data_IF_193911303026
#
_entry.id   IF_193911303026
#
_cell.length_a   1.000
_cell.length_b   1.000
_cell.length_c   1.000
_cell.angle_alpha   90.00
_cell.angle_beta   90.00
_cell.angle_gamma   90.00
#
_symmetry.space_group_name_H-M   'P 1'
#
loop_
_entity.id
_entity.type
_entity.pdbx_description
1 polymer ?
#
# COMPACT_ATOMS: atom_id res chain seq x y z
N UNK A 1 57.01 16.79 -23.26
CA UNK A 1 57.27 14.52 -22.93
C UNK A 1 56.95 14.93 -20.95
N UNK A 2 57.84 14.78 -20.31
CA UNK A 2 57.10 14.47 -19.01
C UNK A 2 55.81 14.74 -18.59
N UNK A 3 55.61 16.43 -18.86
CA UNK A 3 53.89 16.88 -18.19
C UNK A 3 52.86 16.13 -18.66
N UNK A 4 53.30 16.03 -20.08
CA UNK A 4 51.84 15.76 -20.82
C UNK A 4 51.70 14.06 -20.46
N UNK A 5 52.88 13.37 -20.16
CA UNK A 5 52.77 11.73 -19.43
C UNK A 5 51.74 12.23 -18.10
N UNK A 6 52.43 12.73 -17.33
CA UNK A 6 51.48 12.78 -15.94
C UNK A 6 50.57 13.32 -15.90
N UNK A 7 49.66 14.07 -17.05
CA UNK A 7 48.65 14.92 -17.37
C UNK A 7 47.93 13.57 -17.81
N UNK A 8 48.13 12.92 -18.55
CA UNK A 8 47.10 12.06 -18.85
C UNK A 8 46.96 11.00 -18.07
N UNK A 9 47.99 10.42 -17.45
CA UNK A 9 47.94 9.28 -16.39
C UNK A 9 47.12 9.84 -14.86
N UNK A 10 46.66 11.07 -14.59
CA UNK A 10 45.90 11.37 -13.70
C UNK A 10 44.79 11.91 -14.11
N UNK A 11 44.21 12.06 -15.84
CA UNK A 11 42.94 11.98 -16.32
C UNK A 11 42.35 10.55 -16.50
N UNK A 12 43.29 9.85 -16.76
CA UNK A 12 43.03 8.54 -16.88
C UNK A 12 42.41 7.75 -15.41
N UNK A 13 43.34 7.69 -14.49
CA UNK A 13 43.13 7.21 -13.17
C UNK A 13 41.90 7.97 -12.71
N UNK A 14 41.73 9.57 -13.09
CA UNK A 14 40.24 10.02 -12.44
C UNK A 14 38.95 9.42 -12.82
N UNK A 15 39.14 8.78 -14.34
CA UNK A 15 37.88 8.05 -15.33
C UNK A 15 37.71 6.91 -14.64
N UNK A 16 39.02 6.28 -14.32
CA UNK A 16 38.89 4.78 -13.85
C UNK A 16 38.15 4.62 -12.28
N UNK A 17 38.75 6.18 -11.44
CA UNK A 17 37.68 5.99 -10.19
C UNK A 17 36.20 5.98 -10.17
N UNK A 18 36.18 7.15 -10.96
CA UNK A 18 34.68 8.02 -11.51
C UNK A 18 33.94 6.57 -11.68
N UNK A 19 34.60 5.77 -12.49
CA UNK A 19 33.83 4.71 -13.34
C UNK A 19 33.48 3.56 -12.08
N UNK A 20 34.59 3.08 -11.17
CA UNK A 20 34.70 2.11 -10.37
C UNK A 20 33.83 2.76 -9.32
N UNK A 21 33.42 3.88 -8.87
CA UNK A 21 32.60 4.69 -7.73
C UNK A 21 31.05 4.43 -8.46
N UNK A 22 30.63 4.12 -9.83
CA UNK A 22 29.43 4.07 -10.30
C UNK A 22 29.38 2.38 -10.71
N UNK A 23 30.31 1.68 -10.02
CA UNK A 23 29.96 0.12 -10.20
C UNK A 23 30.50 -0.96 -9.20
N UNK A 24 30.03 -0.39 -8.16
CA UNK A 24 30.14 -1.36 -6.43
C UNK A 24 28.79 -1.52 -6.31
N UNK A 25 27.84 -1.42 -7.28
CA UNK A 25 26.55 -1.70 -7.03
C UNK A 25 26.46 -3.55 -7.16
N UNK A 26 27.46 -4.16 -7.23
CA UNK A 26 27.64 -6.29 -7.28
C UNK A 26 27.65 -5.91 -6.11
N UNK A 27 28.68 -5.53 -5.15
CA UNK A 27 28.81 -5.72 -3.85
C UNK A 27 27.77 -5.12 -2.73
N UNK A 28 27.15 -4.22 -2.92
CA UNK A 28 26.11 -3.58 -1.65
C UNK A 28 24.46 -4.30 -2.29
N UNK A 29 24.43 -4.94 -3.72
CA UNK A 29 23.38 -5.99 -3.66
C UNK A 29 23.30 -7.36 -2.77
N UNK A 30 23.10 -7.23 -1.42
CA UNK A 30 23.11 -8.28 -0.50
C UNK A 30 21.27 -8.75 -0.65
N UNK A 31 20.78 -7.87 -0.87
CA UNK A 31 18.83 -7.40 -1.26
C UNK A 31 18.99 -6.81 -2.87
N UNK A 32 17.59 -7.31 -3.47
CA UNK A 32 17.09 -6.44 -4.50
C UNK A 32 16.57 -5.23 -3.58
N UNK A 33 16.38 -3.32 -4.06
CA UNK A 33 16.52 -2.92 -3.60
C UNK A 33 14.63 -2.84 -3.11
N UNK A 34 14.08 -2.65 -2.35
CA UNK A 34 12.41 -2.86 -1.48
C UNK A 34 12.44 -2.04 -2.52
N UNK A 35 10.57 -2.19 -3.49
CA UNK A 35 9.77 -1.56 -2.97
C UNK A 35 8.91 -0.30 -2.51
N UNK A 36 8.71 0.85 -2.67
CA UNK A 36 8.22 1.47 -1.08
C UNK A 36 7.05 1.67 -1.90
N UNK A 37 5.89 1.36 -0.25
CA UNK A 37 4.53 0.76 -1.03
C UNK A 37 3.93 3.31 -1.17
N UNK A 38 5.10 3.87 -0.41
CA UNK A 38 4.94 5.48 0.04
C UNK A 38 5.32 5.83 -0.88
N UNK A 39 6.69 5.59 -1.71
CA UNK A 39 7.18 6.57 -2.22
C UNK A 39 6.92 6.00 -4.47
N UNK A 40 6.68 4.14 -4.06
CA UNK A 40 6.25 4.13 -5.82
C UNK A 40 5.86 3.27 -5.80
N UNK A 41 4.41 2.64 -4.83
CA UNK A 41 3.46 1.95 -5.21
C UNK A 41 1.90 3.24 -5.57
N UNK A 42 1.95 4.42 -4.30
CA UNK A 42 1.22 5.31 -4.05
C UNK A 42 1.05 6.23 -5.23
N UNK A 43 2.17 6.90 -5.75
CA UNK A 43 2.15 7.85 -7.00
C UNK A 43 1.34 6.96 -8.28
N UNK A 44 1.35 5.76 -8.32
CA UNK A 44 0.97 5.02 -9.49
C UNK A 44 -0.85 4.96 -9.06
N UNK A 45 -1.31 4.84 -7.76
CA UNK A 45 -2.54 5.16 -7.85
C UNK A 45 -2.87 6.24 -7.30
N UNK A 46 -2.53 7.07 -6.95
CA UNK A 46 -3.32 8.34 -7.18
C UNK A 46 -2.81 9.87 -8.26
N UNK A 47 -2.14 9.04 -8.97
CA UNK A 47 -2.03 9.71 -10.17
C UNK A 47 -2.88 9.98 -11.13
N UNK A 48 -3.12 10.71 -11.65
CA UNK A 48 -4.58 11.42 -12.52
C UNK A 48 -5.26 10.77 -13.20
N UNK A 49 -4.39 9.42 -13.92
CA UNK A 49 -5.24 8.55 -14.84
C UNK A 49 -6.33 7.86 -14.59
N UNK A 50 -7.45 7.61 -13.55
CA UNK A 50 -8.66 7.19 -13.40
C UNK A 50 -8.93 8.24 -12.11
N UNK A 51 -9.24 9.27 -12.71
CA UNK A 51 -10.36 9.95 -12.09
C UNK A 51 -10.97 9.59 -11.23
N UNK A 52 -11.89 8.98 -11.37
CA UNK A 52 -12.85 8.21 -10.48
C UNK A 52 -12.47 7.49 -9.38
N UNK A 53 -11.15 7.77 -9.18
CA UNK A 53 -10.55 7.20 -7.69
C UNK A 53 -9.97 8.34 -7.24
N UNK A 54 -10.12 9.82 -7.22
CA UNK A 54 -8.88 10.71 -7.07
C UNK A 54 -9.60 11.98 -6.89
N UNK A 55 -10.98 11.69 -7.21
CA UNK A 55 -11.95 12.95 -7.70
C UNK A 55 -12.86 13.67 -6.90
N UNK A 56 -13.44 12.36 -5.66
CA UNK A 56 -13.96 12.80 -4.61
C UNK A 56 -15.45 12.66 -5.05
N UNK A 57 -16.17 12.41 -6.01
CA UNK A 57 -17.60 12.01 -6.85
C UNK A 57 -18.10 10.82 -7.27
N UNK A 58 -16.78 9.67 -7.04
CA UNK A 58 -17.11 8.66 -7.34
C UNK A 58 -18.14 8.16 -6.27
N UNK A 59 -19.25 7.44 -6.23
CA UNK A 59 -20.24 7.16 -6.01
C UNK A 59 -19.68 5.53 -6.33
N UNK A 60 -19.00 4.71 -6.68
CA UNK A 60 -19.18 3.32 -7.03
C UNK A 60 -17.64 3.25 -6.68
N UNK A 61 -16.71 4.05 -7.07
CA UNK A 61 -15.30 3.79 -6.77
C UNK A 61 -14.68 3.89 -5.36
N UNK A 62 -13.78 3.30 -4.70
CA UNK A 62 -12.71 3.35 -4.24
C UNK A 62 -12.22 4.54 -4.13
N UNK A 63 -12.24 5.71 -2.83
CA UNK A 63 -11.17 6.76 -3.12
C UNK A 63 -10.31 6.18 -2.79
N UNK A 64 -8.92 6.48 -3.73
CA UNK A 64 -7.32 6.68 -2.80
C UNK A 64 -6.85 8.12 -2.64
N UNK A 65 -7.66 8.87 -3.18
CA UNK A 65 -7.13 10.30 -2.70
C UNK A 65 -8.61 11.12 -2.69
N UNK A 66 -8.02 11.84 -1.78
CA UNK A 66 -9.43 13.59 -2.39
C UNK A 66 -8.49 14.50 -1.75
N UNK A 67 -8.13 15.74 -2.44
CA UNK A 67 -7.57 17.04 -1.66
C UNK A 67 -6.22 16.49 -1.34
N UNK A 68 -6.10 16.73 -0.47
CA UNK A 68 -4.28 16.50 0.34
C UNK A 68 -4.33 15.52 1.08
N UNK A 69 -5.77 14.78 0.83
CA UNK A 69 -5.41 13.59 2.11
C UNK A 69 -5.29 11.95 1.16
N UNK A 70 -4.57 11.17 1.16
CA UNK A 70 -4.39 9.85 0.93
C UNK A 70 -4.84 8.59 1.92
N UNK A 71 -5.54 8.05 1.24
CA UNK A 71 -6.38 6.75 1.93
C UNK A 71 -5.69 5.64 2.08
N UNK A 72 -3.88 5.31 2.22
CA UNK A 72 -3.39 4.64 2.27
C UNK A 72 -4.04 2.83 2.96
N UNK A 73 -5.01 3.14 3.21
CA UNK A 73 -5.47 1.18 3.66
C UNK A 73 -6.52 0.83 2.60
N UNK A 74 -7.09 2.40 1.76
CA UNK A 74 -7.94 1.87 0.96
C UNK A 74 -7.14 1.67 -0.28
N UNK A 75 -5.58 1.76 -0.19
CA UNK A 75 -4.91 1.29 -1.43
C UNK A 75 -4.40 -0.52 -0.67
N UNK A 76 -4.07 -0.24 0.20
CA UNK A 76 -3.45 -1.62 0.72
C UNK A 76 -4.46 -2.85 1.29
N UNK A 77 -5.35 -2.28 1.29
CA UNK A 77 -6.95 -3.24 1.69
C UNK A 77 -7.34 -3.51 -0.43
N UNK A 78 -6.49 -3.03 -1.06
CA UNK A 78 -6.93 -4.19 -2.62
C UNK A 78 -5.55 -4.48 -3.34
N UNK A 79 -4.42 -5.02 -2.43
CA UNK A 79 -3.08 -5.76 -2.75
C UNK A 79 -4.11 -7.53 -3.51
N UNK A 80 -4.76 -7.86 -2.55
CA UNK A 80 -5.54 -9.15 -3.67
C UNK A 80 -5.44 -8.90 -5.59
N UNK A 81 -6.75 -7.32 -5.14
CA UNK A 81 -7.03 -6.82 -6.41
C UNK A 81 -6.46 -6.55 -7.49
N UNK A 82 -5.11 -5.96 -7.15
CA UNK A 82 -3.97 -5.40 -7.68
C UNK A 82 -3.06 -7.00 -8.30
N UNK A 83 -2.82 -7.99 -7.34
CA UNK A 83 -2.43 -8.86 -7.37
C UNK A 83 -2.96 -9.65 -8.89
N UNK A 84 -4.50 -9.81 -8.83
CA UNK A 84 -4.87 -10.27 -9.94
C UNK A 84 -4.92 -9.52 -11.13
N UNK A 85 -4.77 -8.37 -11.30
CA UNK A 85 -4.89 -7.04 -12.42
C UNK A 85 -3.50 -7.33 -12.79
N UNK A 86 -2.21 -7.23 -12.04
CA UNK A 86 -0.87 -7.28 -12.73
C UNK A 86 -0.48 -8.48 -13.05
N UNK A 87 -1.22 -9.46 -12.95
CA UNK A 87 -0.71 -11.03 -13.96
C UNK A 87 -2.08 -11.65 -14.64
N UNK A 88 -2.77 -10.57 -15.68
CA UNK A 88 -3.09 -10.67 -16.83
C UNK A 88 -4.77 -10.56 -16.76
N UNK A 89 -5.63 -9.98 -15.43
CA UNK A 89 -6.29 -9.26 -15.16
C UNK A 89 -6.40 -8.24 -15.54
N UNK A 90 -8.00 -7.36 -15.61
CA UNK A 90 -8.29 -5.97 -15.86
C UNK A 90 -8.86 -5.42 -14.66
N UNK A 91 -8.58 -3.65 -14.76
CA UNK A 91 -9.50 -3.45 -13.96
C UNK A 91 -10.54 -3.20 -13.70
N UNK A 92 -11.21 -3.30 -12.46
CA UNK A 92 -12.72 -3.97 -12.03
C UNK A 92 -13.55 -3.30 -12.61
N UNK A 93 -13.54 -1.47 -12.35
CA UNK A 93 -14.24 -0.62 -13.19
C UNK A 93 -14.68 -0.95 -14.79
N UNK A 94 -13.97 -1.94 -15.07
CA UNK A 94 -13.71 -2.00 -16.67
C UNK A 94 -13.24 -0.56 -17.51
N UNK A 95 -13.46 -0.92 -19.03
CA UNK A 95 -12.47 0.38 -20.23
C UNK A 95 -11.48 -0.41 -20.19
N UNK A 96 -10.70 0.54 -20.90
CA UNK A 96 -9.16 0.46 -21.37
C UNK A 96 -8.19 1.43 -20.54
N UNK A 97 -8.81 1.23 -19.17
CA UNK A 97 -7.66 1.56 -18.00
C UNK A 97 -6.69 0.42 -17.49
N UNK A 98 -5.95 0.59 -18.14
CA UNK A 98 -4.41 -0.23 -17.12
C UNK A 98 -3.38 0.08 -17.17
N UNK A 99 -2.31 -0.08 -15.92
CA UNK A 99 -1.12 0.37 -15.79
C UNK A 99 -0.07 0.14 -17.00
N UNK A 100 0.76 1.30 -17.25
CA UNK A 100 2.11 0.41 -18.02
C UNK A 100 2.72 -0.70 -17.55
N UNK A 101 3.42 -1.40 -18.54
CA UNK A 101 4.35 -2.46 -17.97
C UNK A 101 4.97 -2.43 -17.08
N UNK A 102 6.06 -0.64 -16.95
CA UNK A 102 6.82 -0.56 -15.43
C UNK A 102 5.93 -0.15 -14.80
N UNK A 103 4.63 0.52 -14.39
CA UNK A 103 3.54 0.51 -13.25
C UNK A 103 3.16 -1.12 -12.76
N UNK A 104 2.88 -1.88 -13.49
CA UNK A 104 2.84 -3.60 -13.32
C UNK A 104 3.92 -4.26 -12.62
N UNK A 105 4.67 -3.65 -13.35
CA UNK A 105 6.00 -4.56 -12.52
C UNK A 105 6.58 -3.92 -11.26
N UNK A 106 6.31 -2.65 -11.05
CA UNK A 106 6.28 -2.00 -9.76
C UNK A 106 5.49 -2.61 -8.78
N UNK A 107 4.02 -2.63 -8.60
CA UNK A 107 2.99 -3.49 -8.28
C UNK A 107 3.35 -4.50 -7.75
N UNK A 108 3.59 -5.42 -8.72
CA UNK A 108 4.21 -6.70 -9.00
C UNK A 108 4.60 -7.18 -7.84
N UNK A 109 6.59 -6.60 -8.16
CA UNK A 109 7.52 -6.38 -6.94
C UNK A 109 7.08 -5.99 -5.89
N UNK A 110 6.38 -5.17 -5.46
CA UNK A 110 5.25 -4.86 -4.06
C UNK A 110 4.78 -6.12 -3.45
N UNK A 111 4.03 -6.07 -4.27
CA UNK A 111 3.44 -7.55 -3.56
C UNK A 111 3.67 -8.84 -3.40
N UNK A 112 4.96 -8.94 -4.29
CA UNK A 112 5.44 -10.47 -4.17
C UNK A 112 6.55 -10.23 -2.97
N UNK A 113 6.86 -8.86 -2.48
CA UNK A 113 7.99 -8.65 -1.15
C UNK A 113 6.53 -8.10 0.22
N UNK A 114 5.66 -8.79 -0.01
CA UNK A 114 4.04 -9.12 0.77
C UNK A 114 3.26 -7.75 1.12
N UNK A 115 3.44 -6.53 0.11
CA UNK A 115 2.72 -5.75 0.07
C UNK A 115 2.76 -5.08 1.11
N UNK A 116 4.17 -4.46 2.01
CA UNK A 116 3.55 -4.04 3.24
C UNK A 116 4.05 -2.20 2.89
N UNK A 117 3.17 -1.95 3.90
CA UNK A 117 3.32 -1.00 4.03
C UNK A 117 4.80 -0.13 4.95
N UNK A 118 5.21 1.09 4.32
CA UNK A 118 6.24 1.59 4.81
C UNK A 118 6.42 2.66 5.31
N UNK A 119 5.51 2.91 5.67
CA UNK A 119 5.06 4.37 6.46
C UNK A 119 5.19 3.77 7.86
N UNK A 120 5.07 5.37 9.02
CA UNK A 120 5.48 4.85 9.92
C UNK A 120 4.44 4.59 10.70
N UNK A 121 3.56 3.39 11.33
CA UNK A 121 2.70 3.20 11.83
C UNK A 121 2.38 4.58 13.35
N UNK A 122 0.98 4.72 13.32
CA UNK A 122 0.70 5.52 14.08
C UNK A 122 0.18 5.18 15.94
N UNK A 123 0.99 6.32 17.10
CA UNK A 123 1.09 5.84 18.22
C UNK A 123 -0.79 6.17 18.79
N UNK A 124 -1.32 5.28 19.39
CA UNK A 124 -2.34 4.76 19.63
C UNK A 124 -2.91 5.77 20.83
N UNK A 125 -3.16 6.47 21.25
CA UNK A 125 -3.81 6.74 22.56
C UNK A 125 -5.19 7.51 23.06
N UNK A 126 -5.51 7.46 24.08
CA UNK A 126 -6.55 7.45 24.63
C UNK A 126 -7.69 6.32 24.21
N UNK A 127 -8.96 6.73 24.51
CA UNK A 127 -10.17 5.97 24.16
C UNK A 127 -10.65 5.87 22.45
N UNK A 128 -10.59 4.71 22.37
CA UNK A 128 -11.11 4.23 20.71
C UNK A 128 -12.82 3.73 20.56
N UNK A 129 -13.38 4.40 20.41
CA UNK A 129 -14.61 4.29 19.82
C UNK A 129 -15.29 3.71 18.80
N UNK A 130 -15.60 3.17 18.50
CA UNK A 130 -16.49 3.28 17.11
C UNK A 130 -16.85 3.79 16.01
N UNK A 131 -17.21 4.82 16.34
CA UNK A 131 -17.71 6.00 15.94
C UNK A 131 -16.59 6.82 15.56
N UNK A 132 -16.28 6.98 16.72
CA UNK A 132 -15.10 8.09 16.08
C UNK A 132 -13.48 7.69 15.40
N UNK A 133 -13.33 6.64 15.88
CA UNK A 133 -12.49 5.82 14.87
C UNK A 133 -12.26 4.45 14.24
N UNK A 134 -13.11 3.70 14.43
CA UNK A 134 -13.53 2.32 13.60
C UNK A 134 -14.22 2.87 12.30
N UNK A 135 -15.22 3.20 12.69
CA UNK A 135 -16.21 3.45 11.19
C UNK A 135 -15.59 4.41 10.42
N UNK A 136 -15.13 5.42 10.67
CA UNK A 136 -14.26 6.40 9.58
C UNK A 136 -13.38 5.60 8.64
N UNK A 137 -12.84 4.50 9.41
CA UNK A 137 -11.66 3.30 8.36
C UNK A 137 -12.36 2.41 7.73
N UNK A 138 -13.35 1.77 8.37
CA UNK A 138 -13.82 0.95 7.78
C UNK A 138 -14.73 1.72 6.65
N UNK A 139 -15.32 2.76 6.64
CA UNK A 139 -16.30 3.41 5.67
C UNK A 139 -15.11 3.59 4.26
N UNK A 140 -13.79 4.22 4.54
CA UNK A 140 -12.80 4.72 3.31
C UNK A 140 -12.40 3.41 3.14
N UNK A 141 -11.85 2.45 3.79
CA UNK A 141 -10.89 1.34 3.80
C UNK A 141 -11.54 -0.08 3.53
N UNK A 142 -12.72 0.00 4.00
CA UNK A 142 -13.02 -1.65 3.66
C UNK A 142 -14.61 -1.52 3.24
N UNK A 143 -15.27 -0.77 3.11
CA UNK A 143 -16.92 -0.86 2.61
C UNK A 143 -16.82 -0.34 1.03
N UNK A 144 -17.83 -0.84 0.44
CA UNK A 144 -16.96 -0.32 -1.16
C UNK A 144 -17.91 -1.54 -1.67
N UNK A 145 -18.35 -1.18 -3.28
CA UNK A 145 -19.16 -1.84 -4.09
C UNK A 145 -18.94 -3.15 -4.38
N UNK A 146 -17.22 -3.22 -4.31
CA UNK A 146 -16.23 -4.47 -4.50
C UNK A 146 -15.93 -5.30 -2.93
N UNK A 147 -16.36 -4.98 -2.49
CA UNK A 147 -16.14 -5.65 -0.62
C UNK A 147 -17.35 -5.67 -0.10
N UNK A 148 -17.45 -4.53 1.69
CA UNK A 148 -18.43 -4.64 2.28
C UNK A 148 -19.33 -3.97 2.14
N UNK A 149 -20.99 -4.06 1.70
CA UNK A 149 -21.83 -2.84 1.66
C UNK A 149 -22.03 -3.03 -0.07
N UNK A 150 -21.61 -4.43 -0.60
CA UNK A 150 -21.59 -4.60 -2.12
C UNK A 150 -21.71 -6.22 -2.42
N UNK A 151 -20.73 -6.88 -2.30
CA UNK A 151 -20.68 -8.39 -2.62
C UNK A 151 -20.55 -9.02 -1.33
N UNK A 152 -20.26 -7.88 -0.71
CA UNK A 152 -19.58 -8.38 0.99
C UNK A 152 -21.12 -7.47 1.80
N UNK A 153 -21.67 -8.38 3.02
CA UNK A 153 -22.19 -7.80 3.95
C UNK A 153 -21.94 -6.33 4.96
N UNK A 154 -22.93 -5.19 4.13
CA UNK A 154 -22.35 -4.17 5.18
C UNK A 154 -22.04 -4.56 6.82
N UNK A 155 -20.90 -4.36 7.27
CA UNK A 155 -21.01 -4.49 8.92
C UNK A 155 -21.15 -3.07 9.62
N UNK A 156 -21.69 -3.54 10.01
CA UNK A 156 -22.44 -1.96 11.69
C UNK A 156 -21.64 -2.78 12.65
N UNK A 157 -21.88 -1.72 13.74
CA UNK A 157 -21.56 -1.79 14.97
C UNK A 157 -21.47 -3.40 15.80
N UNK A 158 -22.50 -3.86 15.49
CA UNK A 158 -23.00 -5.10 16.18
C UNK A 158 -22.47 -6.21 15.47
N UNK A 159 -22.50 -6.31 13.90
CA UNK A 159 -21.88 -7.05 13.36
C UNK A 159 -20.25 -7.24 13.71
N UNK A 160 -19.44 -6.01 13.62
CA UNK A 160 -18.19 -6.19 14.10
C UNK A 160 -17.56 -6.35 15.27
N UNK A 161 -18.33 -6.17 16.23
CA UNK A 161 -18.54 -7.05 17.66
C UNK A 161 -18.90 -8.40 17.62
N UNK A 162 -19.78 -8.90 16.99
CA UNK A 162 -19.85 -10.13 16.76
C UNK A 162 -18.51 -11.10 16.20
N UNK A 163 -17.62 -10.40 15.19
CA UNK A 163 -16.97 -10.88 14.40
C UNK A 163 -15.41 -10.39 15.09
N UNK A 164 -15.74 -10.61 16.51
CA UNK A 164 -14.46 -9.92 16.79
C UNK A 164 -13.23 -10.69 17.10
N UNK A 165 -13.11 -12.22 16.79
CA UNK A 165 -12.64 -13.30 16.61
C UNK A 165 -11.93 -13.03 15.06
N UNK A 166 -12.50 -12.72 14.09
CA UNK A 166 -11.75 -12.66 12.93
C UNK A 166 -11.45 -11.89 12.85
N UNK A 167 -11.85 -10.50 13.22
CA UNK A 167 -10.61 -9.35 13.32
C UNK A 167 -9.60 -9.00 13.90
N UNK A 168 -9.84 -10.05 15.42
CA UNK A 168 -7.91 -10.25 16.25
C UNK A 168 -7.38 -11.18 14.81
N UNK A 169 -7.62 -11.84 14.42
CA UNK A 169 -6.98 -13.54 13.50
C UNK A 169 -6.20 -12.11 12.43
N UNK A 170 -7.20 -11.35 11.59
CA UNK A 170 -7.43 -10.08 10.74
C UNK A 170 -5.83 -9.49 11.17
N UNK A 171 -6.04 -8.37 12.49
CA UNK A 171 -5.32 -7.59 12.86
C UNK A 171 -3.63 -8.85 13.18
N UNK A 172 -4.01 -9.51 13.65
CA UNK A 172 -2.73 -10.55 14.21
C UNK A 172 -1.88 -10.95 13.14
N UNK A 173 -2.29 -10.52 11.66
CA UNK A 173 -1.87 -11.07 10.49
C UNK A 173 -1.66 -9.79 9.61
N UNK A 174 -1.89 -8.49 9.71
CA UNK A 174 -2.17 -7.46 8.48
C UNK A 174 -2.68 -7.65 7.63
N UNK A 175 -3.69 -8.47 8.29
CA UNK A 175 -4.71 -8.91 6.93
C UNK A 175 -4.36 -9.72 5.77
N UNK A 176 -3.05 -10.22 5.76
CA UNK A 176 -2.66 -11.81 5.12
C UNK A 176 -3.48 -12.62 5.19
N UNK A 177 -3.87 -12.75 6.29
CA UNK A 177 -4.48 -14.33 7.01
C UNK A 177 -6.08 -13.66 7.80
N UNK A 178 -7.30 -14.57 8.04
CA UNK A 178 -8.25 -13.78 8.81
C UNK A 178 -9.22 -13.29 8.22
N UNK A 179 -9.28 -12.54 6.99
CA UNK A 179 -10.00 -12.45 6.29
C UNK A 179 -10.67 -13.24 5.51
N UNK A 180 -12.24 -13.64 5.55
CA UNK A 180 -12.73 -14.11 4.64
C UNK A 180 -12.59 -14.04 3.32
N UNK A 181 -12.31 -12.72 2.78
CA UNK A 181 -12.48 -12.71 1.52
C UNK A 181 -10.80 -12.67 1.00
N UNK A 182 -10.54 -12.36 -0.32
CA UNK A 182 -9.14 -11.52 -0.75
C UNK A 182 -7.84 -11.80 0.00
N UNK A 183 -6.95 -11.69 -0.23
CA UNK A 183 -5.81 -11.27 0.54
C UNK A 183 -5.97 -9.99 0.73
N UNK A 184 -5.85 -8.89 1.87
CA UNK A 184 -5.56 -7.65 2.15
C UNK A 184 -4.17 -7.07 2.71
N UNK A 185 -3.78 -6.08 2.46
CA UNK A 185 -2.83 -5.40 3.29
C UNK A 185 -3.34 -4.32 4.44
N UNK A 186 -2.73 -3.92 5.16
CA UNK A 186 -3.38 -3.24 6.87
C UNK A 186 -2.33 -2.44 7.13
N UNK A 187 -2.23 -1.09 7.22
CA UNK A 187 -1.32 -0.18 7.62
C UNK A 187 -1.43 -0.59 8.92
N UNK A 188 -0.48 -0.52 10.35
CA UNK A 188 0.29 -1.01 10.63
C UNK A 188 -0.91 0.41 12.01
N UNK A 189 -0.88 1.45 11.60
CA UNK A 189 -1.66 2.21 12.36
C UNK A 189 -3.50 1.92 12.45
N UNK A 190 -3.93 1.29 11.57
CA UNK A 190 -5.13 0.54 10.93
C UNK A 190 -4.82 -0.70 12.13
N UNK A 191 -3.95 -1.45 12.01
CA UNK A 191 -4.04 -2.72 12.65
C UNK A 191 -3.85 -2.25 14.43
N UNK A 192 -3.08 -1.54 14.62
CA UNK A 192 -3.10 -0.75 16.32
C UNK A 192 -3.95 -0.19 16.32
N UNK A 193 -4.80 0.59 15.85
CA UNK A 193 -6.56 1.19 16.02
C UNK A 193 -7.42 -0.03 16.25
N UNK A 194 -7.54 -0.65 15.95
CA UNK A 194 -8.47 -1.99 15.79
C UNK A 194 -8.48 -3.22 16.87
N UNK A 195 -6.68 -3.68 17.32
CA UNK A 195 -6.42 -3.95 18.26
C UNK A 195 -6.64 -3.25 19.91
N UNK A 196 -6.31 -1.90 19.83
CA UNK A 196 -6.97 -1.07 20.99
C UNK A 196 -8.57 -1.14 21.36
N UNK A 197 -8.98 -0.93 20.14
CA UNK A 197 -10.67 -1.00 20.20
C UNK A 197 -11.07 -2.23 20.64
N UNK A 198 -10.49 -2.96 20.25
CA UNK A 198 -10.74 -4.72 20.91
C UNK A 198 -10.67 -4.97 22.26
N UNK A 199 -9.10 -4.62 22.90
CA UNK A 199 -8.46 -4.40 23.66
C UNK A 199 -9.73 -3.56 24.89
N UNK A 200 -10.09 -3.00 24.49
CA UNK A 200 -10.60 -1.60 25.63
C UNK A 200 -12.18 -1.97 25.48
N UNK A 201 -12.49 -3.19 24.79
CA UNK A 201 -14.22 -3.95 24.83
C UNK A 201 -14.88 -3.52 23.72
N UNK A 202 -14.72 -2.58 23.06
CA UNK A 202 -14.88 -2.64 22.05
C UNK A 202 -16.33 -1.59 22.03
N UNK A 203 -16.17 -0.80 22.65
CA UNK A 203 -16.67 0.65 22.77
C UNK A 203 -17.51 1.30 21.52
N UNK A 204 -18.77 1.80 21.59
CA UNK A 204 -19.28 2.06 20.59
C UNK A 204 -19.00 3.74 20.14
#
# INVERSE_FOLDING_TARGET
MKKIIITMAVMTSMLVYLLSSCYKNKEDIIALPTVSFRSDVVPIMVAGGCGCHNNGTASKAVQFSHADTIFYDAILGRAGLFNAWVNGGTHPGGGAVDFTDNQKNIVRTWIQQGAKDDGGGCTVTGAITYTAKILPLYNSSCKGSTCHGGIATNLDYSKMVAKKDVLTAMMNSGGITGHPGPVLSLSTCTVNLFKEWIAQGQPQ
#
